data_IF_857168015078
#
_entry.id   IF_857168015078
#
_cell.length_a   1.000
_cell.length_b   1.000
_cell.length_c   1.000
_cell.angle_alpha   90.00
_cell.angle_beta   90.00
_cell.angle_gamma   90.00
#
_symmetry.space_group_name_H-M   'P 1'
#
loop_
_entity.id
_entity.type
_entity.pdbx_description
1 polymer ?
#
# COMPACT_ATOMS: atom_id res chain seq x y z
N UNK A 1 -26.18 14.90 5.77
CA UNK A 1 -26.90 13.05 5.83
C UNK A 1 -25.73 12.12 5.98
N UNK A 2 -25.30 11.29 7.07
CA UNK A 2 -24.52 10.17 6.60
C UNK A 2 -23.54 10.46 7.62
N UNK A 3 -23.90 10.62 9.16
CA UNK A 3 -22.58 9.99 10.13
C UNK A 3 -22.15 8.45 10.62
N UNK A 4 -21.33 7.81 11.01
CA UNK A 4 -20.79 7.16 11.81
C UNK A 4 -20.73 5.75 10.84
N UNK A 5 -19.59 5.41 11.27
CA UNK A 5 -18.34 4.55 11.98
C UNK A 5 -17.16 4.38 11.73
N UNK A 6 -16.77 4.88 13.22
CA UNK A 6 -15.45 4.82 13.06
C UNK A 6 -15.57 3.40 14.28
N UNK A 7 -14.98 2.24 13.95
CA UNK A 7 -15.12 1.18 14.84
C UNK A 7 -13.50 0.42 15.26
N UNK A 8 -12.82 0.47 16.20
CA UNK A 8 -11.62 0.29 16.84
C UNK A 8 -11.56 -0.80 17.30
N UNK A 9 -10.27 -1.38 17.00
CA UNK A 9 -9.86 -2.68 17.25
C UNK A 9 -8.44 -2.76 17.63
N UNK A 10 -7.76 -1.54 18.93
CA UNK A 10 -6.62 -2.02 19.59
C UNK A 10 -6.98 -3.64 20.28
N UNK A 11 -6.28 -4.28 19.98
CA UNK A 11 -5.64 -5.34 20.90
C UNK A 11 -4.46 -5.02 21.41
N UNK A 12 -3.84 -4.39 22.37
CA UNK A 12 -2.60 -4.17 23.18
C UNK A 12 -2.89 -4.87 24.10
N UNK A 13 -1.91 -5.61 24.39
CA UNK A 13 -1.06 -6.43 25.30
C UNK A 13 -1.57 -6.66 26.51
N UNK A 14 -2.55 -7.63 27.20
CA UNK A 14 -2.51 -7.90 28.42
C UNK A 14 -1.79 -9.07 29.00
N UNK A 15 -0.65 -9.12 29.66
CA UNK A 15 0.29 -9.96 29.84
C UNK A 15 -0.31 -9.67 32.14
N UNK A 16 -1.66 -10.38 32.39
CA UNK A 16 -1.21 -10.29 33.81
C UNK A 16 -0.52 -11.28 34.49
N UNK A 17 -0.35 -10.02 35.48
CA UNK A 17 0.69 -10.58 36.34
C UNK A 17 0.49 -11.65 37.43
N UNK A 18 1.00 -12.78 37.46
CA UNK A 18 1.05 -13.20 38.64
C UNK A 18 1.21 -12.52 40.18
N UNK A 19 0.04 -12.21 40.76
CA UNK A 19 0.01 -11.50 42.20
C UNK A 19 0.29 -12.82 43.10
N UNK A 20 0.92 -13.27 43.61
CA UNK A 20 1.08 -14.19 44.96
C UNK A 20 1.37 -13.06 45.83
N UNK A 21 -0.37 -13.51 45.81
CA UNK A 21 -0.89 -12.18 47.67
C UNK A 21 -0.61 -13.24 49.11
N UNK A 22 0.58 -12.95 49.56
CA UNK A 22 0.65 -13.54 50.65
C UNK A 22 0.47 -12.30 51.65
N UNK A 23 -0.78 -12.90 52.24
CA UNK A 23 -1.71 -12.03 52.80
C UNK A 23 -1.55 -12.37 54.59
N UNK A 24 -0.59 -11.67 55.16
CA UNK A 24 -0.61 -12.61 56.58
C UNK A 24 -1.41 -11.95 57.31
N UNK A 25 -1.98 -13.46 58.19
CA UNK A 25 -2.72 -13.15 58.95
C UNK A 25 -2.42 -13.34 60.60
N UNK A 26 -2.44 -12.25 61.18
CA UNK A 26 -2.00 -12.09 62.38
C UNK A 26 -2.07 -13.31 63.98
N UNK A 27 -0.76 -12.85 64.58
CA UNK A 27 -0.91 -13.52 65.74
C UNK A 27 -1.63 -13.74 66.73
N UNK A 28 -2.54 -14.79 66.80
CA UNK A 28 -3.16 -14.99 67.85
C UNK A 28 -2.85 -16.20 68.66
N UNK A 29 -2.14 -16.04 69.97
CA UNK A 29 -1.54 -16.64 70.58
C UNK A 29 -2.65 -17.74 71.56
N UNK A 30 -2.76 -19.14 71.09
CA UNK A 30 -3.91 -19.59 72.61
C UNK A 30 -3.23 -20.26 73.27
N UNK A 31 -3.61 -20.11 74.40
CA UNK A 31 -2.51 -20.85 75.80
C UNK A 31 -2.17 -22.24 75.56
N UNK A 32 -1.24 -22.75 76.13
CA UNK A 32 -0.53 -23.88 76.23
C UNK A 32 -1.91 -24.98 75.62
N UNK A 33 -2.09 -25.79 74.88
CA UNK A 33 -2.82 -26.54 75.02
C UNK A 33 -1.63 -28.05 75.00
N UNK A 34 -2.10 -28.55 76.61
CA UNK A 34 -1.49 -29.82 76.93
C UNK A 34 -0.72 -30.38 75.80
N UNK A 35 0.48 -30.90 76.03
CA UNK A 35 1.34 -32.31 75.19
C UNK A 35 0.24 -33.45 75.17
N UNK A 36 -0.43 -33.76 74.76
CA UNK A 36 -1.18 -34.72 74.48
C UNK A 36 -0.04 -35.18 73.65
N UNK A 37 0.31 -36.69 74.17
CA UNK A 37 0.89 -37.57 73.61
C UNK A 37 -0.05 -38.31 72.43
N UNK A 38 0.24 -37.47 70.81
CA UNK A 38 -0.88 -37.99 70.58
C UNK A 38 -0.74 -39.46 69.78
N UNK A 39 -1.93 -40.22 69.57
CA UNK A 39 -1.36 -41.50 69.67
C UNK A 39 -0.73 -42.08 68.32
N UNK A 40 0.48 -42.67 68.11
CA UNK A 40 0.62 -42.65 66.85
C UNK A 40 0.26 -43.64 65.69
N UNK A 41 -0.06 -42.56 64.53
CA UNK A 41 -0.92 -43.25 63.72
C UNK A 41 -0.86 -44.79 63.48
N UNK A 42 -1.83 -45.76 63.78
CA UNK A 42 -1.29 -46.92 63.68
C UNK A 42 -1.40 -47.50 61.83
N UNK A 43 -0.60 -48.52 62.03
CA UNK A 43 -0.29 -48.94 60.49
C UNK A 43 -1.40 -48.64 59.87
N UNK A 44 -2.71 -48.79 59.71
CA UNK A 44 -3.91 -48.70 58.78
C UNK A 44 -4.25 -47.41 58.73
N UNK A 45 -4.24 -46.13 59.85
CA UNK A 45 -4.17 -44.92 58.72
C UNK A 45 -3.51 -44.33 58.22
N UNK A 46 -2.33 -44.79 58.29
CA UNK A 46 -0.70 -44.94 57.03
C UNK A 46 -1.37 -44.95 56.27
N UNK A 47 -1.99 -46.61 55.97
CA UNK A 47 -2.21 -47.63 54.65
C UNK A 47 -3.12 -46.15 53.81
N UNK A 48 -4.35 -45.68 54.67
CA UNK A 48 -5.86 -45.29 54.16
C UNK A 48 -4.98 -43.85 53.65
N UNK A 49 -4.37 -42.89 53.84
CA UNK A 49 -3.89 -41.70 53.53
C UNK A 49 -2.54 -41.94 52.49
N UNK A 50 -1.87 -43.21 52.17
CA UNK A 50 -1.40 -43.35 50.77
C UNK A 50 -2.60 -44.09 49.86
N UNK A 51 -3.17 -44.66 50.15
CA UNK A 51 -4.42 -45.03 49.20
C UNK A 51 -5.43 -43.86 48.84
N UNK A 52 -5.54 -43.23 49.76
CA UNK A 52 -6.15 -41.55 49.44
C UNK A 52 -5.54 -40.70 48.78
N UNK A 53 -4.21 -40.45 48.48
CA UNK A 53 -3.22 -39.43 47.93
C UNK A 53 -2.68 -40.19 46.74
N UNK A 54 -2.69 -41.54 46.33
CA UNK A 54 -2.43 -42.20 45.46
C UNK A 54 -3.65 -41.87 44.39
N UNK A 55 -4.91 -42.28 44.83
CA UNK A 55 -5.80 -41.83 43.85
C UNK A 55 -6.17 -40.33 43.94
N UNK A 56 -6.01 -39.64 44.72
CA UNK A 56 -5.72 -37.87 44.16
C UNK A 56 -4.85 -37.84 42.83
N UNK A 57 -3.75 -38.56 43.15
CA UNK A 57 -2.50 -38.07 42.25
C UNK A 57 -3.35 -39.16 40.88
N UNK A 58 -3.63 -40.17 40.91
CA UNK A 58 -4.19 -40.75 39.75
C UNK A 58 -4.71 -39.87 39.07
N UNK A 59 -6.15 -39.58 39.71
CA UNK A 59 -7.06 -38.73 39.02
C UNK A 59 -6.67 -37.30 38.53
N UNK A 60 -5.57 -36.78 39.11
CA UNK A 60 -4.96 -35.70 38.51
C UNK A 60 -4.21 -35.80 36.96
N UNK A 61 -3.76 -36.90 37.13
CA UNK A 61 -2.80 -37.96 36.10
C UNK A 61 -3.94 -38.21 34.92
N UNK A 62 -5.03 -38.55 35.23
CA UNK A 62 -5.91 -38.60 34.26
C UNK A 62 -6.40 -37.26 33.32
N UNK A 63 -6.87 -36.42 34.58
CA UNK A 63 -7.09 -35.13 33.98
C UNK A 63 -6.12 -34.43 33.35
N UNK A 64 -5.18 -34.47 33.37
CA UNK A 64 -4.05 -33.83 32.94
C UNK A 64 -4.02 -34.61 31.39
N UNK A 65 -3.90 -36.14 31.30
CA UNK A 65 -3.99 -36.76 29.53
C UNK A 65 -5.06 -36.22 29.02
N UNK A 66 -6.24 -36.36 29.50
CA UNK A 66 -7.66 -35.63 28.86
C UNK A 66 -6.63 -33.83 28.48
N UNK A 67 -6.51 -32.99 28.96
CA UNK A 67 -5.67 -31.84 29.01
C UNK A 67 -5.01 -31.52 27.47
N UNK A 68 -3.95 -32.68 27.50
CA UNK A 68 -2.83 -32.89 26.91
C UNK A 68 -3.77 -33.54 25.34
N UNK A 69 -4.74 -34.50 25.57
CA UNK A 69 -5.43 -34.61 23.95
C UNK A 69 -5.81 -33.83 23.84
N UNK A 70 -6.61 -32.92 24.59
CA UNK A 70 -7.57 -31.21 23.73
C UNK A 70 -6.39 -30.36 23.31
N UNK A 71 -4.92 -30.46 23.99
CA UNK A 71 -4.56 -29.19 23.42
C UNK A 71 -4.01 -29.38 21.62
N UNK A 72 -3.69 -31.01 22.12
CA UNK A 72 -3.36 -31.60 20.84
C UNK A 72 -4.05 -31.69 19.57
N UNK A 73 -5.01 -31.39 19.44
CA UNK A 73 -6.43 -31.63 18.92
C UNK A 73 -6.77 -29.74 18.55
N UNK A 74 -6.43 -29.00 19.49
CA UNK A 74 -6.71 -27.86 19.24
C UNK A 74 -5.03 -27.36 17.84
N UNK A 75 -4.19 -27.92 18.32
CA UNK A 75 -3.04 -27.85 17.64
C UNK A 75 -3.21 -28.25 16.21
N UNK A 76 -3.40 -28.81 16.32
CA UNK A 76 -4.02 -29.82 14.56
C UNK A 76 -4.72 -28.81 14.19
N UNK A 77 -5.84 -28.17 14.60
CA UNK A 77 -6.69 -27.16 14.03
C UNK A 77 -6.23 -26.19 13.76
N UNK A 78 -5.35 -25.63 14.31
CA UNK A 78 -4.38 -24.38 14.28
C UNK A 78 -3.23 -24.28 13.30
N UNK A 79 -2.91 -25.96 13.03
CA UNK A 79 -1.94 -25.94 11.63
C UNK A 79 -2.48 -26.17 10.23
N UNK A 80 -3.65 -26.15 10.63
CA UNK A 80 -4.47 -26.45 9.38
C UNK A 80 -4.77 -25.41 9.42
N UNK A 81 -5.28 -24.16 9.81
CA UNK A 81 -6.18 -22.59 9.58
C UNK A 81 -4.48 -21.96 9.14
N UNK A 82 -3.37 -22.38 9.92
CA UNK A 82 -2.08 -21.38 9.84
C UNK A 82 -1.86 -22.54 8.09
N UNK A 83 -1.15 -23.17 7.12
CA UNK A 83 -1.57 -23.72 6.43
C UNK A 83 -2.38 -23.40 5.04
N UNK A 84 -3.17 -23.51 5.45
CA UNK A 84 -4.90 -22.78 4.61
C UNK A 84 -4.77 -21.25 4.43
N UNK A 85 -3.83 -20.36 5.08
CA UNK A 85 -3.56 -18.60 5.52
C UNK A 85 -2.46 -18.65 4.72
N UNK A 86 -1.63 -19.51 4.30
CA UNK A 86 -0.13 -18.97 4.03
C UNK A 86 -0.11 -19.32 2.43
N UNK A 87 -0.73 -20.38 2.30
CA UNK A 87 -1.83 -20.31 0.47
C UNK A 87 -2.37 -19.15 0.21
N UNK A 88 -3.51 -19.25 0.70
CA UNK A 88 -4.00 -17.69 0.65
C UNK A 88 -3.32 -16.67 0.62
N UNK A 89 -2.26 -16.48 1.36
CA UNK A 89 -1.26 -15.03 1.56
C UNK A 89 -0.10 -15.06 -0.16
N UNK A 90 0.38 -16.80 -0.56
CA UNK A 90 1.15 -17.06 -1.53
C UNK A 90 0.71 -16.46 -2.33
N UNK A 91 -0.89 -16.73 -2.95
CA UNK A 91 -1.87 -16.64 -4.13
C UNK A 91 -2.17 -15.34 -4.24
N UNK A 92 -2.40 -14.51 -3.28
CA UNK A 92 -2.73 -13.19 -3.62
C UNK A 92 -1.51 -12.25 -3.83
N UNK A 93 -0.33 -12.64 -3.36
CA UNK A 93 1.49 -12.13 -3.87
C UNK A 93 1.37 -12.51 -4.82
N UNK A 94 1.18 -13.51 -5.69
CA UNK A 94 1.73 -13.81 -6.86
C UNK A 94 0.16 -13.23 -7.81
N UNK A 95 -1.19 -12.72 -7.51
CA UNK A 95 -2.21 -11.87 -7.83
C UNK A 95 -1.65 -10.58 -8.26
N UNK A 96 -1.06 -9.64 -6.91
CA UNK A 96 -0.70 -8.79 -7.04
C UNK A 96 0.73 -8.35 -8.20
N UNK A 97 1.64 -9.54 -7.99
CA UNK A 97 2.66 -9.74 -9.04
C UNK A 97 2.27 -9.48 -10.66
N UNK A 98 1.51 -10.68 -11.32
CA UNK A 98 0.84 -10.58 -12.38
C UNK A 98 0.06 -9.00 -12.37
N UNK A 99 -0.45 -8.48 -11.98
CA UNK A 99 -1.53 -7.13 -11.50
C UNK A 99 -0.45 -6.27 -12.18
N UNK A 100 0.62 -5.99 -11.09
CA UNK A 100 1.70 -5.34 -11.47
C UNK A 100 2.30 -5.26 -12.55
N UNK A 101 2.75 -6.31 -13.31
CA UNK A 101 3.50 -6.61 -14.40
C UNK A 101 2.51 -6.28 -15.41
N UNK A 102 1.08 -6.57 -15.81
CA UNK A 102 0.29 -6.54 -16.70
C UNK A 102 -0.58 -5.50 -16.95
N UNK A 103 -0.58 -4.92 -15.84
CA UNK A 103 -1.31 -3.76 -15.56
C UNK A 103 -0.57 -2.37 -15.10
N UNK A 104 0.10 -2.09 -14.06
CA UNK A 104 0.66 -1.29 -13.58
C UNK A 104 1.68 -0.56 -14.57
N UNK A 105 2.68 -1.16 -15.33
CA UNK A 105 3.73 -1.03 -15.48
C UNK A 105 3.86 -0.61 -17.06
N UNK A 106 2.79 -1.14 -17.81
CA UNK A 106 2.20 -0.92 -19.49
C UNK A 106 1.51 0.29 -19.27
N UNK A 107 0.58 0.59 -18.07
CA UNK A 107 -0.24 1.96 -18.35
C UNK A 107 0.77 2.70 -17.81
N UNK A 108 1.39 2.83 -16.79
CA UNK A 108 2.67 3.88 -16.47
C UNK A 108 2.94 4.16 -18.18
N UNK A 109 4.31 3.19 -18.81
CA UNK A 109 4.78 3.49 -20.01
C UNK A 109 4.17 3.90 -20.86
N UNK A 110 2.66 3.41 -21.06
CA UNK A 110 1.49 4.34 -21.82
C UNK A 110 1.48 5.39 -21.70
N UNK A 111 1.18 5.97 -20.60
CA UNK A 111 0.55 7.26 -20.36
C UNK A 111 2.04 8.03 -20.56
N UNK A 112 3.37 8.10 -20.13
CA UNK A 112 4.34 9.04 -20.09
C UNK A 112 4.85 8.96 -22.22
N UNK A 113 4.53 8.00 -22.71
CA UNK A 113 4.56 7.43 -24.14
C UNK A 113 3.73 8.54 -25.01
N UNK A 114 2.27 8.89 -24.17
CA UNK A 114 1.19 9.33 -24.50
C UNK A 114 1.51 11.40 -23.98
N UNK A 115 2.33 11.50 -23.31
CA UNK A 115 2.45 12.63 -22.67
C UNK A 115 3.83 13.09 -23.63
N UNK A 116 4.42 12.57 -24.35
CA UNK A 116 5.98 13.08 -24.88
C UNK A 116 5.30 13.22 -26.36
N UNK A 117 4.12 12.66 -26.86
CA UNK A 117 3.29 12.84 -28.17
C UNK A 117 2.70 14.19 -28.09
N UNK A 118 2.20 14.31 -26.70
CA UNK A 118 1.12 15.32 -27.00
C UNK A 118 1.83 16.41 -26.89
N UNK A 119 3.32 16.50 -26.23
CA UNK A 119 4.06 17.75 -25.80
C UNK A 119 4.88 17.89 -27.57
N UNK A 120 5.83 16.85 -28.40
CA UNK A 120 5.72 16.66 -29.48
C UNK A 120 4.87 17.79 -30.57
N UNK A 121 3.61 17.29 -30.33
CA UNK A 121 2.64 18.03 -31.18
C UNK A 121 2.07 19.45 -30.95
N UNK A 122 2.33 19.68 -29.73
CA UNK A 122 1.64 20.87 -29.42
C UNK A 122 2.87 22.17 -29.55
N UNK A 123 4.26 21.56 -29.00
CA UNK A 123 5.80 21.84 -29.83
C UNK A 123 5.59 22.47 -30.90
N UNK A 124 5.21 21.34 -32.21
CA UNK A 124 5.11 21.56 -33.43
C UNK A 124 4.09 22.52 -34.06
N UNK A 125 2.85 22.47 -32.89
CA UNK A 125 2.06 23.26 -33.54
C UNK A 125 2.16 24.68 -33.35
N UNK A 126 2.80 24.76 -31.75
CA UNK A 126 3.39 26.59 -31.77
C UNK A 126 4.57 26.52 -32.00
N UNK A 127 5.41 25.87 -33.21
CA UNK A 127 6.90 27.10 -33.89
C UNK A 127 6.37 27.92 -34.66
N UNK A 128 5.34 27.74 -35.14
CA UNK A 128 5.19 29.30 -35.90
C UNK A 128 4.40 29.95 -35.12
N UNK A 129 4.51 29.92 -34.18
CA UNK A 129 2.99 30.94 -33.45
C UNK A 129 4.25 31.79 -33.09
N UNK A 130 3.75 33.40 -33.02
CA UNK A 130 4.35 34.24 -32.32
C UNK A 130 3.48 34.75 -31.46
N UNK A 131 3.93 34.84 -30.04
CA UNK A 131 2.73 35.42 -29.14
C UNK A 131 3.69 36.88 -28.70
N UNK A 132 3.58 38.30 -29.40
CA UNK A 132 3.13 39.12 -28.77
C UNK A 132 2.99 39.64 -27.24
N UNK A 133 4.14 39.84 -26.20
CA UNK A 133 3.39 40.65 -25.18
C UNK A 133 3.88 41.88 -24.84
N UNK A 134 2.67 42.72 -24.21
CA UNK A 134 3.43 44.32 -23.77
C UNK A 134 2.20 45.13 -24.48
N UNK A 135 1.25 44.85 -25.23
CA UNK A 135 0.54 45.85 -25.76
C UNK A 135 -0.83 46.14 -25.03
N UNK A 136 -1.05 47.36 -25.12
CA UNK A 136 -2.24 47.91 -24.32
C UNK A 136 -3.04 47.62 -25.14
N UNK A 137 -4.34 47.05 -24.57
CA UNK A 137 -5.82 47.00 -25.03
C UNK A 137 -6.14 48.01 -26.08
N UNK A 138 -6.68 47.37 -27.88
CA UNK A 138 -7.18 48.25 -28.43
C UNK A 138 -6.13 48.93 -29.42
N UNK A 139 -4.85 49.18 -29.50
CA UNK A 139 -3.50 49.72 -29.77
C UNK A 139 -3.59 49.24 -31.32
N UNK A 140 -4.23 47.97 -31.47
CA UNK A 140 -4.33 47.61 -32.89
C UNK A 140 -5.62 48.22 -33.84
N UNK A 141 -6.60 48.69 -33.28
CA UNK A 141 -7.07 49.70 -34.41
C UNK A 141 -8.19 48.36 -34.67
N UNK A 142 -8.75 48.54 -36.03
CA UNK A 142 -9.41 47.80 -36.78
C UNK A 142 -9.05 46.52 -37.56
N UNK A 143 -7.86 47.02 -37.78
CA UNK A 143 -7.37 45.95 -38.54
C UNK A 143 -5.53 45.23 -38.02
N UNK A 144 -5.59 44.42 -37.45
CA UNK A 144 -4.86 44.01 -36.61
C UNK A 144 -3.46 43.33 -37.62
N UNK A 145 -3.87 42.71 -38.80
CA UNK A 145 -2.58 42.76 -39.81
C UNK A 145 -1.82 43.86 -40.18
N UNK A 146 -2.21 45.06 -40.39
CA UNK A 146 -1.47 46.08 -40.44
C UNK A 146 -1.11 46.81 -39.99
N UNK A 147 -1.63 46.70 -38.31
CA UNK A 147 -0.74 47.01 -37.03
C UNK A 147 0.67 46.47 -37.34
N UNK A 148 0.56 45.13 -37.17
CA UNK A 148 1.31 44.06 -36.75
C UNK A 148 2.69 43.79 -38.23
N UNK A 149 2.49 44.17 -39.34
CA UNK A 149 3.02 44.33 -40.20
C UNK A 149 4.08 46.11 -40.20
N UNK A 150 3.40 47.24 -39.89
CA UNK A 150 4.25 48.40 -39.41
C UNK A 150 4.61 48.03 -37.92
N UNK A 151 4.17 47.69 -37.00
CA UNK A 151 5.19 47.08 -36.01
C UNK A 151 6.52 46.20 -36.45
N UNK A 152 6.54 44.99 -36.73
CA UNK A 152 7.84 44.24 -37.12
C UNK A 152 8.43 44.89 -37.86
N UNK A 153 7.80 45.85 -39.03
CA UNK A 153 9.02 46.61 -39.81
C UNK A 153 9.50 47.77 -39.11
N UNK A 154 9.41 48.35 -37.71
CA UNK A 154 9.72 49.65 -36.70
C UNK A 154 10.81 48.37 -35.65
N UNK A 155 10.36 47.42 -35.79
CA UNK A 155 11.02 46.55 -34.42
C UNK A 155 12.29 45.44 -35.08
N UNK A 156 11.87 45.21 -35.96
CA UNK A 156 13.03 44.14 -36.61
C UNK A 156 13.43 45.07 -38.38
N UNK A 157 13.96 46.07 -37.47
CA UNK A 157 15.19 46.73 -38.93
C UNK A 157 15.50 45.59 -39.53
N UNK A 158 15.66 45.83 -41.26
CA UNK A 158 16.39 44.51 -41.45
C UNK A 158 17.64 44.46 -41.29
N UNK A 159 18.03 43.75 -40.84
CA UNK A 159 19.84 42.73 -40.89
C UNK A 159 19.97 42.36 -42.14
N UNK A 160 20.93 43.07 -42.83
CA UNK A 160 21.49 42.42 -43.85
C UNK A 160 21.01 41.31 -43.56
N UNK A 161 20.75 40.26 -44.31
CA UNK A 161 20.69 39.10 -45.03
C UNK A 161 21.87 38.66 -45.71
N UNK A 162 22.77 38.20 -44.47
CA UNK A 162 23.68 37.62 -44.89
C UNK A 162 23.57 35.78 -45.08
N UNK A 163 22.70 35.87 -46.21
CA UNK A 163 22.52 34.60 -47.39
C UNK A 163 23.00 35.12 -48.67
N UNK A 164 23.96 34.92 -48.84
CA UNK A 164 24.73 35.47 -50.28
C UNK A 164 24.09 35.21 -50.99
N UNK A 165 24.16 36.52 -51.73
CA UNK A 165 23.74 37.04 -52.80
C UNK A 165 23.56 36.09 -54.26
N UNK A 166 22.67 35.31 -54.76
CA UNK A 166 22.36 34.81 -55.70
C UNK A 166 21.41 33.56 -55.66
N UNK A 167 19.91 34.11 -55.61
CA UNK A 167 19.10 33.04 -55.72
C UNK A 167 17.40 33.02 -55.81
N UNK A 168 16.36 32.61 -56.62
CA UNK A 168 15.20 33.88 -57.28
C UNK A 168 14.04 33.88 -56.24
N UNK A 169 13.58 34.82 -56.29
CA UNK A 169 12.84 35.99 -56.10
C UNK A 169 11.76 34.75 -55.14
N UNK A 170 11.20 34.59 -53.75
CA UNK A 170 10.14 33.60 -53.28
C UNK A 170 8.80 34.30 -53.45
N UNK A 171 7.85 33.33 -54.79
CA UNK A 171 6.67 33.68 -55.14
C UNK A 171 6.06 32.64 -53.91
N UNK A 172 5.29 33.73 -52.66
CA UNK A 172 4.67 32.46 -51.58
C UNK A 172 3.69 32.19 -51.96
N UNK A 173 3.44 31.27 -52.35
CA UNK A 173 2.09 30.55 -52.62
C UNK A 173 1.36 29.45 -52.13
N UNK A 174 0.78 30.08 -51.22
CA UNK A 174 -0.31 29.01 -50.39
C UNK A 174 -0.86 27.76 -50.92
N UNK A 175 -0.20 26.43 -50.70
CA UNK A 175 -0.66 24.92 -51.25
C UNK A 175 -1.55 24.63 -50.52
N UNK A 176 -2.19 23.40 -50.47
CA UNK A 176 -3.49 23.24 -49.55
C UNK A 176 -2.59 22.23 -48.61
N UNK A 177 -2.95 22.54 -47.10
CA UNK A 177 -2.09 21.29 -46.09
C UNK A 177 -2.48 19.50 -46.68
N UNK A 178 -1.46 19.22 -47.04
CA UNK A 178 -2.14 17.58 -47.31
C UNK A 178 -2.25 17.04 -45.89
N UNK A 179 -2.85 16.42 -45.53
CA UNK A 179 -3.31 15.75 -44.38
C UNK A 179 -2.50 14.67 -44.51
N UNK A 180 -1.55 14.06 -43.90
CA UNK A 180 -0.97 12.89 -43.99
C UNK A 180 -1.74 11.39 -43.68
N UNK A 181 -1.73 10.70 -44.39
CA UNK A 181 -2.06 9.09 -44.24
C UNK A 181 -0.66 8.29 -44.87
N UNK A 182 -0.79 7.48 -43.69
CA UNK A 182 0.56 6.92 -44.07
C UNK A 182 0.42 5.44 -45.08
N UNK A 183 0.65 5.51 -46.24
CA UNK A 183 0.63 4.28 -47.65
C UNK A 183 1.69 3.14 -46.99
N UNK A 184 1.03 2.30 -47.17
CA UNK A 184 1.43 0.94 -46.34
C UNK A 184 2.41 0.54 -47.81
N UNK A 185 3.52 -0.13 -47.87
CA UNK A 185 3.66 -0.60 -49.36
C UNK A 185 3.22 -2.14 -49.63
N UNK A 186 3.30 -2.56 -50.63
CA UNK A 186 2.11 -3.90 -51.49
C UNK A 186 3.41 -4.81 -51.01
N UNK A 187 3.17 -6.41 -50.66
CA UNK A 187 4.02 -7.16 -50.39
C UNK A 187 3.90 -7.79 -51.69
N UNK A 188 4.99 -7.97 -51.84
CA UNK A 188 5.24 -8.98 -53.05
C UNK A 188 5.20 -10.43 -53.03
N UNK A 189 4.38 -11.26 -53.57
CA UNK A 189 4.61 -12.64 -53.89
C UNK A 189 6.05 -12.97 -54.36
#
# INVERSE_FOLDING_TARGET
>A
MGKDRANKGTQQTRMDQYTVQNAGASLQRDPPATLEKGAEPTGVQILAAIESSSQAKQTQIVAIAVDVNLLRADLSVVEERSVATEEKVTCMQSDVDILKASVATPLEAQTRKLEERVEDAEGRARRCNLRVVGFSEGVEGANVEAFLEDWVRKSLPAAPLCWGSGGPGWAFEWGPQQSGEPVNPPLRC
#
